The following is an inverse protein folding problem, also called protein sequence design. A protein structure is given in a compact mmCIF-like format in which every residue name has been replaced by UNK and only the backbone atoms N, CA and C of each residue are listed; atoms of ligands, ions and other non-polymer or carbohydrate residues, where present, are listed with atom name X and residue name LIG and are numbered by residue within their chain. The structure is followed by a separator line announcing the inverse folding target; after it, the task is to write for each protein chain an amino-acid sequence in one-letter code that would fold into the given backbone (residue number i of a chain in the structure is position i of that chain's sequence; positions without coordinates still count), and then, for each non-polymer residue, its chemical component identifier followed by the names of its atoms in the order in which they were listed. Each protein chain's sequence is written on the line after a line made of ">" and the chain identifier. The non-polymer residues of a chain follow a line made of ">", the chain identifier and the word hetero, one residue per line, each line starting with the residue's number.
data_IF_033049496597
#
_entry.id   IF_033049496597
#
_cell.length_a   1.000
_cell.length_b   1.000
_cell.length_c   1.000
_cell.angle_alpha   90.00
_cell.angle_beta   90.00
_cell.angle_gamma   90.00
#
_symmetry.space_group_name_H-M   'P 1'
#
loop_
_entity.id
_entity.type
_entity.pdbx_description
1 polymer ?
#
# COMPACT_ATOMS: atom_id res chain seq x y z
N UNK A 1 -22.90 1.90 -1.14
CA UNK A 1 -21.67 2.01 0.10
C UNK A 1 -20.90 2.60 -1.06
N UNK A 2 -20.92 4.16 -0.24
CA UNK A 2 -20.17 5.06 -0.91
C UNK A 2 -18.38 4.72 -0.03
N UNK A 3 -17.70 4.45 -1.21
CA UNK A 3 -16.30 4.21 -0.46
C UNK A 3 -15.51 6.14 -0.70
N UNK A 4 -15.42 6.53 0.76
CA UNK A 4 -13.98 7.45 0.09
C UNK A 4 -12.95 6.74 0.50
N UNK A 5 -11.96 8.08 -0.34
CA UNK A 5 -10.81 7.04 -0.70
C UNK A 5 -10.04 6.94 0.66
N UNK A 6 -10.23 7.20 2.14
CA UNK A 6 -9.26 7.46 3.42
C UNK A 6 -9.27 5.75 3.61
N UNK A 7 -11.21 5.59 3.54
CA UNK A 7 -11.46 4.56 4.26
C UNK A 7 -11.12 3.21 3.21
N UNK A 8 -10.93 3.27 2.12
CA UNK A 8 -10.50 2.24 1.01
C UNK A 8 -9.51 1.89 0.75
N UNK A 9 -8.59 2.18 1.43
CA UNK A 9 -7.30 1.42 1.67
C UNK A 9 -7.69 0.20 2.18
N UNK A 10 -8.18 -0.18 3.07
CA UNK A 10 -8.37 -1.33 3.80
C UNK A 10 -9.15 -2.49 3.15
N UNK A 11 -10.01 -2.36 2.50
CA UNK A 11 -10.75 -3.10 1.67
C UNK A 11 -10.15 -3.50 0.52
N UNK A 12 -8.97 -2.05 -0.37
CA UNK A 12 -8.06 -2.36 -0.87
C UNK A 12 -7.25 -3.94 -0.91
N UNK A 13 -6.41 -3.47 0.15
CA UNK A 13 -5.50 -4.87 0.37
C UNK A 13 -6.21 -5.94 0.68
N UNK A 14 -7.54 -5.81 1.47
CA UNK A 14 -8.00 -7.55 1.67
C UNK A 14 -8.64 -7.85 0.31
N UNK A 15 -8.86 -7.29 -0.76
CA UNK A 15 -9.14 -7.43 -2.20
C UNK A 15 -8.14 -8.24 -2.58
N UNK A 16 -6.53 -7.23 -2.37
CA UNK A 16 -5.51 -8.32 -2.84
C UNK A 16 -5.12 -9.41 -2.03
N UNK A 17 -5.70 -9.34 -1.10
CA UNK A 17 -5.21 -10.64 -0.35
C UNK A 17 -5.99 -11.67 -1.32
N UNK A 18 -6.87 -11.32 -1.06
CA UNK A 18 -7.79 -12.60 -2.06
C UNK A 18 -7.75 -12.93 -3.48
N UNK A 19 -6.75 -12.35 -3.96
CA UNK A 19 -6.82 -12.51 -5.79
C UNK A 19 -5.71 -14.00 -5.27
N UNK A 20 -5.16 -14.21 -4.32
CA UNK A 20 -4.49 -15.77 -4.30
C UNK A 20 -5.10 -16.51 -4.76
N UNK A 21 -4.63 -17.71 -6.19
CA UNK A 21 -5.63 -18.46 -7.00
C UNK A 21 -6.38 -19.92 -6.19
N UNK A 22 -6.09 -19.97 -4.92
CA UNK A 22 -6.68 -20.82 -3.85
C UNK A 22 -8.67 -20.33 -3.78
N UNK A 23 -8.54 -18.83 -3.24
CA UNK A 23 -9.86 -18.19 -2.68
C UNK A 23 -10.88 -18.44 -4.07
N UNK A 24 -12.18 -19.00 -3.28
CA UNK A 24 -13.58 -19.17 -4.37
C UNK A 24 -13.75 -17.09 -4.42
N UNK A 25 -14.63 -16.92 -5.95
CA UNK A 25 -14.48 -15.40 -6.32
C UNK A 25 -15.83 -15.19 -5.37
N UNK A 26 -16.19 -15.32 -4.09
CA UNK A 26 -17.20 -15.32 -3.52
C UNK A 26 -17.01 -13.68 -2.60
N UNK A 27 -16.67 -12.70 -2.83
CA UNK A 27 -16.54 -11.92 -2.04
C UNK A 27 -16.79 -10.03 -2.52
N UNK A 28 -16.69 -9.37 -2.17
CA UNK A 28 -16.65 -7.99 -2.23
C UNK A 28 -15.90 -7.64 -3.21
N UNK A 29 -15.92 -6.16 -3.81
CA UNK A 29 -15.31 -5.37 -4.78
C UNK A 29 -13.56 -5.57 -4.91
N UNK A 30 -13.52 -6.10 -6.17
CA UNK A 30 -11.79 -6.41 -6.32
C UNK A 30 -11.26 -5.20 -6.33
N UNK A 31 -9.95 -4.93 -6.30
CA UNK A 31 -9.02 -3.81 -6.47
C UNK A 31 -9.30 -3.13 -7.38
N UNK A 32 -9.22 -3.38 -8.69
CA UNK A 32 -9.65 -2.58 -9.79
C UNK A 32 -10.93 -2.09 -9.84
N UNK A 33 -11.98 -2.89 -9.29
CA UNK A 33 -13.35 -2.26 -9.05
C UNK A 33 -13.36 -1.22 -7.32
N UNK A 34 -12.63 -0.96 -6.73
CA UNK A 34 -12.12 -0.72 -5.44
C UNK A 34 -12.12 0.88 -6.19
N UNK A 35 -10.80 1.03 -6.97
CA UNK A 35 -10.37 1.87 -7.54
C UNK A 35 -10.56 2.63 -8.64
N UNK A 36 -11.71 2.05 -9.45
CA UNK A 36 -12.53 2.82 -10.45
C UNK A 36 -13.94 3.14 -9.83
N UNK A 37 -14.41 2.92 -8.69
CA UNK A 37 -15.10 3.48 -7.40
C UNK A 37 -14.38 4.71 -7.77
N UNK A 38 -13.72 4.80 -6.91
CA UNK A 38 -12.64 6.09 -6.60
C UNK A 38 -12.75 6.95 -7.32
N UNK A 39 -12.02 6.45 -8.69
CA UNK A 39 -12.08 7.56 -9.91
C UNK A 39 -13.28 8.21 -10.13
N UNK A 40 -14.24 7.14 -10.10
CA UNK A 40 -15.57 7.61 -11.02
C UNK A 40 -16.63 8.35 -9.53
N UNK A 41 -16.33 8.72 -8.61
CA UNK A 41 -16.55 9.38 -7.40
C UNK A 41 -16.39 10.89 -7.93
N UNK A 42 -17.03 11.75 -6.46
CA UNK A 42 -16.79 13.29 -6.60
C UNK A 42 -15.49 13.86 -6.43
N UNK A 43 -14.79 12.80 -6.05
CA UNK A 43 -13.30 13.34 -5.37
C UNK A 43 -12.25 12.75 -6.55
N UNK A 44 -13.09 12.03 -7.45
CA UNK A 44 -12.29 11.85 -9.07
C UNK A 44 -10.54 11.43 -8.55
N UNK A 45 -9.65 11.99 -9.31
CA UNK A 45 -8.00 11.95 -9.28
C UNK A 45 -7.73 12.35 -8.15
N UNK A 46 -8.10 13.35 -7.56
CA UNK A 46 -7.93 14.11 -6.00
C UNK A 46 -7.91 12.64 -5.11
N UNK A 47 -9.08 11.96 -5.14
CA UNK A 47 -9.44 10.35 -4.35
C UNK A 47 -8.48 9.48 -4.64
N UNK A 48 -8.11 9.56 -5.77
CA UNK A 48 -6.92 8.13 -6.29
C UNK A 48 -5.59 8.80 -5.64
N UNK A 49 -5.31 9.94 -5.71
CA UNK A 49 -4.03 10.59 -4.98
C UNK A 49 -4.18 10.16 -3.48
N UNK A 50 -5.00 10.90 -2.77
CA UNK A 50 -5.18 9.66 -1.12
C UNK A 50 -5.11 8.56 -1.27
N UNK A 51 -5.85 7.92 -1.60
CA UNK A 51 -5.64 6.36 -2.26
C UNK A 51 -4.55 6.22 -2.27
N UNK A 52 -3.60 6.61 -3.22
CA UNK A 52 -2.30 6.22 -3.45
C UNK A 52 -1.32 6.34 -2.30
N UNK A 53 -1.49 7.70 -1.83
CA UNK A 53 -1.04 8.38 0.03
C UNK A 53 -1.03 6.89 0.43
N UNK A 54 -2.10 6.83 0.87
CA UNK A 54 -2.76 5.51 1.99
C UNK A 54 -2.36 4.25 1.75
N UNK A 55 -2.30 3.73 0.31
CA UNK A 55 -1.75 2.63 0.18
C UNK A 55 0.06 2.57 0.27
N UNK A 56 0.69 3.28 0.41
CA UNK A 56 1.98 3.55 0.51
C UNK A 56 2.52 3.62 1.90
N UNK A 57 1.39 4.59 2.68
CA UNK A 57 1.46 4.17 4.45
C UNK A 57 1.64 2.88 4.57
N UNK A 58 0.73 2.07 4.26
CA UNK A 58 0.21 0.92 4.62
C UNK A 58 1.43 -0.36 4.25
N UNK A 59 1.90 0.27 2.75
CA UNK A 59 3.05 -0.45 2.37
C UNK A 59 4.24 -0.24 3.51
N UNK A 60 4.79 0.61 4.14
CA UNK A 60 5.56 1.33 4.91
C UNK A 60 5.26 0.52 5.97
N UNK A 61 4.07 0.80 6.69
CA UNK A 61 3.56 -0.08 7.85
C UNK A 61 4.32 -1.75 8.29
N UNK A 62 3.91 -2.16 6.43
CA UNK A 62 4.23 -3.60 6.74
C UNK A 62 5.53 -3.75 6.41
N UNK A 63 5.82 -3.17 5.84
CA UNK A 63 7.64 -3.09 5.85
C UNK A 63 8.06 -3.13 7.14
N UNK A 64 8.14 -2.25 7.91
CA UNK A 64 8.34 -2.04 9.26
C UNK A 64 8.19 -3.11 9.96
N UNK A 65 6.91 -3.53 10.09
CA UNK A 65 6.86 -4.69 10.74
C UNK A 65 7.57 -6.44 10.17
N UNK A 66 7.51 -6.22 8.89
CA UNK A 66 8.37 -7.47 7.94
C UNK A 66 10.13 -7.48 8.51
N UNK A 67 10.21 -6.18 8.61
CA UNK A 67 11.63 -6.39 9.03
C UNK A 67 12.21 -6.08 10.49
N UNK A 68 11.19 -5.78 11.45
CA UNK A 68 11.39 -5.79 13.07
C UNK A 68 11.39 -7.42 13.41
N UNK A 69 10.36 -7.88 12.82
CA UNK A 69 10.63 -9.70 12.92
C UNK A 69 11.78 -10.30 12.49
N UNK A 70 11.98 -9.95 11.61
CA UNK A 70 13.67 -10.89 11.30
C UNK A 70 14.83 -9.70 12.04
N UNK A 71 14.43 -9.15 13.06
CA UNK A 71 15.67 -8.55 13.63
C UNK A 71 16.59 -7.50 12.98
N UNK A 72 16.23 -6.96 11.78
CA UNK A 72 17.00 -6.45 10.88
C UNK A 72 16.60 -4.55 10.80
N UNK A 73 17.09 -3.93 10.50
CA UNK A 73 16.45 -2.18 10.52
C UNK A 73 15.78 -1.97 9.02
N UNK A 74 14.89 -1.31 8.80
CA UNK A 74 14.42 -1.11 7.84
C UNK A 74 15.13 -0.47 6.34
N UNK A 75 16.13 -0.24 6.51
CA UNK A 75 17.34 0.19 6.00
C UNK A 75 17.75 -0.37 4.64
N UNK A 76 18.16 -1.84 5.71
CA UNK A 76 18.65 -2.94 5.42
C UNK A 76 17.76 -3.75 4.30
N UNK A 77 16.65 -3.41 4.98
CA UNK A 77 15.59 -4.27 4.24
C UNK A 77 15.14 -3.88 3.13
N UNK A 78 14.88 -1.97 3.09
CA UNK A 78 14.74 -1.37 1.35
C UNK A 78 15.45 -1.58 0.77
N UNK A 79 16.96 -1.98 0.88
CA UNK A 79 18.19 -2.84 0.14
C UNK A 79 17.60 -3.80 -0.71
N UNK A 80 17.04 -5.10 0.45
CA UNK A 80 16.64 -6.04 -0.55
C UNK A 80 15.17 -6.02 -1.41
N UNK A 81 14.16 -4.27 -1.33
CA UNK A 81 12.93 -4.62 -1.70
C UNK A 81 12.69 -4.68 -3.27
N UNK A 82 13.89 -4.49 -3.80
CA UNK A 82 13.72 -4.35 -5.52
C UNK A 82 14.02 -5.73 -5.66
N UNK A 83 13.98 -6.98 -4.84
CA UNK A 83 13.99 -8.39 -5.24
C UNK A 83 12.80 -9.18 -4.52
N UNK A 84 12.10 -8.45 -3.93
CA UNK A 84 10.67 -8.89 -3.65
C UNK A 84 9.75 -8.01 -4.01
N UNK A 85 9.78 -7.31 -4.47
CA UNK A 85 8.81 -5.85 -5.35
C UNK A 85 8.41 -6.93 -6.65
N UNK A 86 6.86 -6.99 -6.14
CA UNK A 86 6.12 -7.22 -7.70
C UNK A 86 6.75 -7.02 -8.83
N UNK A 87 7.00 -8.03 -10.46
CA UNK A 87 7.32 -7.36 -11.94
C UNK A 87 6.54 -6.08 -12.43
N UNK A 88 7.07 -5.39 -12.11
CA UNK A 88 6.58 -3.52 -12.81
C UNK A 88 6.55 -2.46 -11.14
N UNK A 89 6.91 -3.43 -10.02
CA UNK A 89 7.26 -2.43 -8.90
C UNK A 89 8.24 -1.34 -8.79
N UNK A 90 8.95 -0.74 -10.11
CA UNK A 90 9.64 -0.27 -9.84
C UNK A 90 10.10 1.42 -9.50
N UNK A 91 8.78 1.49 -8.69
CA UNK A 91 8.48 2.84 -8.00
C UNK A 91 8.54 2.13 -6.20
N UNK A 92 8.15 1.37 -6.32
CA UNK A 92 8.03 0.96 -4.77
C UNK A 92 9.19 1.31 -3.39
N UNK A 93 10.51 1.06 -3.97
CA UNK A 93 11.36 1.24 -3.31
C UNK A 93 11.98 2.69 -2.90
N UNK A 94 11.24 3.65 -4.19
CA UNK A 94 11.67 4.72 -4.12
C UNK A 94 10.32 5.52 -3.05
N UNK A 95 9.19 4.78 -3.48
CA UNK A 95 8.01 5.09 -2.74
C UNK A 95 8.00 5.12 -0.83
N UNK A 96 8.20 3.72 -0.81
CA UNK A 96 8.69 3.35 0.46
C UNK A 96 10.01 3.77 1.19
N UNK A 97 10.82 4.15 0.75
CA UNK A 97 12.25 4.97 1.16
C UNK A 97 11.82 6.33 1.58
N UNK A 98 11.21 7.19 0.84
CA UNK A 98 11.06 8.39 1.28
C UNK A 98 9.75 8.24 2.24
N UNK A 99 9.02 7.63 2.91
CA UNK A 99 8.64 7.43 4.02
C UNK A 99 9.52 7.40 5.38
N UNK A 100 10.34 6.69 5.01
CA UNK A 100 11.36 6.41 6.77
C UNK A 100 12.26 7.38 6.26
N UNK A 101 12.97 7.76 5.08
CA UNK A 101 13.95 8.44 5.18
C UNK A 101 13.79 9.67 3.97
N UNK A 102 13.11 10.69 4.36
CA UNK A 102 12.12 11.54 3.29
C UNK A 102 13.81 12.63 3.19
N UNK A 103 14.90 12.36 3.03
CA UNK A 103 16.28 13.19 2.52
C UNK A 103 15.85 14.09 2.07
N UNK A 104 16.24 14.87 1.25
CA UNK A 104 15.76 16.14 1.04
C UNK A 104 14.48 16.49 -0.23
N UNK A 105 13.81 15.46 0.16
CA UNK A 105 12.78 15.75 -0.88
C UNK A 105 11.56 14.61 -0.24
N UNK A 106 10.95 15.44 0.34
CA UNK A 106 9.64 14.82 1.13
C UNK A 106 8.72 13.73 -0.01
N UNK A 107 8.31 12.80 0.86
CA UNK A 107 7.56 11.76 0.83
C UNK A 107 6.31 12.15 -0.59
N UNK A 108 5.11 13.21 -0.36
CA UNK A 108 4.69 13.48 -0.77
C UNK A 108 5.09 14.17 -2.74
N UNK A 109 6.25 15.11 -2.45
CA UNK A 109 6.95 15.58 -3.61
C UNK A 109 7.24 14.24 -4.65
N UNK A 110 8.00 13.41 -3.71
CA UNK A 110 8.20 11.81 -4.71
C UNK A 110 7.07 11.39 -5.28
N UNK A 111 6.08 11.06 -4.54
CA UNK A 111 4.76 10.68 -4.85
C UNK A 111 4.27 11.51 -6.59
N UNK A 112 4.42 13.00 -6.23
CA UNK A 112 4.02 14.16 -7.14
C UNK A 112 4.63 14.06 -8.08
N UNK A 113 6.09 13.76 -8.11
CA UNK A 113 6.90 13.32 -9.42
C UNK A 113 6.81 12.39 -9.88
N UNK A 114 6.43 11.74 -9.70
CA UNK A 114 6.28 10.50 -9.72
C UNK A 114 5.12 9.94 -11.03
N UNK A 115 3.85 10.97 -10.64
CA UNK A 115 2.81 11.06 -11.12
C UNK A 115 2.80 12.29 -12.76
N UNK A 116 3.33 13.24 -11.84
CA UNK A 116 3.57 14.74 -12.77
C UNK A 116 4.33 14.31 -14.10
N UNK A 117 5.39 13.47 -13.84
CA UNK A 117 6.46 13.21 -14.95
C UNK A 117 6.08 11.96 -15.98
N UNK A 118 4.78 11.50 -15.33
CA UNK A 118 4.59 10.49 -16.77
C UNK A 118 5.03 8.96 -16.55
N UNK A 119 5.85 8.59 -15.38
CA UNK A 119 6.48 7.89 -14.85
C UNK A 119 5.62 6.26 -14.14
N UNK A 120 4.67 6.61 -13.60
CA UNK A 120 4.00 5.67 -13.05
C UNK A 120 2.27 6.64 -13.01
N UNK A 121 1.30 6.08 -13.60
CA UNK A 121 -0.18 6.60 -13.19
C UNK A 121 -0.72 6.18 -11.72
N UNK A 122 -1.49 7.16 -10.93
CA UNK A 122 -2.50 6.94 -9.61
C UNK A 122 -2.72 5.12 -9.60
N UNK A 123 -3.53 5.14 -10.98
CA UNK A 123 -3.91 3.51 -10.91
C UNK A 123 -2.76 2.07 -10.89
N UNK A 124 -1.64 2.43 -11.34
CA UNK A 124 -0.49 1.41 -11.45
C UNK A 124 -0.09 1.32 -9.60
N UNK A 125 0.35 2.62 -9.87
CA UNK A 125 1.13 2.95 -8.22
C UNK A 125 0.02 2.28 -7.02
N UNK A 126 -1.33 2.16 -6.81
CA UNK A 126 -1.94 1.71 -6.33
C UNK A 126 -1.72 0.60 -5.76
N UNK A 127 -2.16 -0.24 -6.99
CA UNK A 127 -1.96 -1.69 -7.65
C UNK A 127 -0.73 -1.97 -6.60
N UNK A 128 0.83 -1.96 -7.25
CA UNK A 128 1.66 -2.15 -6.96
C UNK A 128 2.05 -2.00 -5.84
N UNK A 129 1.58 -1.26 -5.15
CA UNK A 129 2.05 -0.95 -3.62
C UNK A 129 0.91 -1.67 -2.60
N UNK A 130 -0.62 -2.33 -3.19
CA UNK A 130 -1.00 -3.31 -2.42
C UNK A 130 -0.69 -4.19 -2.47
N UNK A 131 -0.20 -4.86 -3.57
CA UNK A 131 0.44 -6.21 -3.65
C UNK A 131 1.63 -6.45 -3.54
N UNK A 132 2.61 -5.26 -3.16
CA UNK A 132 3.86 -5.65 -2.05
C UNK A 132 2.95 -5.67 -0.78
N UNK A 133 2.38 -5.08 -0.35
CA UNK A 133 1.95 -4.56 1.29
C UNK A 133 1.20 -6.50 1.89
N UNK A 134 -0.06 -6.93 0.37
CA UNK A 134 -0.47 -7.71 0.46
C UNK A 134 0.96 -9.14 0.83
N UNK A 135 1.80 -9.15 -0.28
CA UNK A 135 2.59 -10.14 -0.22
C UNK A 135 3.12 -10.13 0.98
N UNK A 136 3.94 -9.31 1.66
CA UNK A 136 4.82 -8.64 2.78
C UNK A 136 3.62 -9.73 3.71
N UNK A 137 2.57 -9.08 4.05
CA UNK A 137 1.31 -10.07 5.23
C UNK A 137 1.74 -11.27 5.40
N UNK A 138 1.26 -11.66 3.83
CA UNK A 138 1.45 -13.62 3.60
C UNK A 138 2.89 -14.03 4.18
N UNK A 139 3.95 -13.24 3.93
CA UNK A 139 5.09 -13.48 4.63
C UNK A 139 5.07 -13.64 5.67
N UNK A 140 4.59 -12.59 6.83
CA UNK A 140 4.86 -12.60 7.92
C UNK A 140 3.58 -13.69 8.33
N UNK A 141 2.24 -14.18 7.81
CA UNK A 141 1.28 -14.85 8.43
C UNK A 141 2.20 -16.42 8.27
N UNK A 142 2.97 -16.27 7.07
CA UNK A 142 3.30 -18.13 6.54
C UNK A 142 4.59 -18.50 7.99
N UNK A 143 5.56 -16.67 7.85
CA UNK A 143 6.51 -17.50 8.94
C UNK A 143 5.97 -17.52 10.48
N UNK A 144 4.80 -17.11 10.69
CA UNK A 144 4.00 -17.39 11.85
C UNK A 144 4.49 -16.57 13.15
N UNK A 145 4.28 -14.97 12.28
CA UNK A 145 4.95 -14.05 12.96
C UNK A 145 3.37 -12.97 13.61
N UNK A 146 2.67 -13.02 12.54
CA UNK A 146 1.40 -11.88 12.60
C UNK A 146 0.39 -12.42 11.03
N UNK A 147 -0.75 -12.70 11.55
CA UNK A 147 -1.74 -13.02 10.27
C UNK A 147 -2.16 -11.63 10.04
N UNK A 148 -2.59 -11.98 8.64
CA UNK A 148 -2.91 -10.83 7.71
C UNK A 148 -3.94 -10.07 8.25
N UNK A 149 -5.07 -10.69 9.20
CA UNK A 149 -5.89 -9.89 9.67
C UNK A 149 -5.42 -8.65 11.03
N UNK A 150 -4.58 -9.17 11.46
CA UNK A 150 -3.67 -8.45 12.26
C UNK A 150 -2.53 -7.00 11.44
N UNK A 151 -2.20 -7.40 10.49
CA UNK A 151 -1.57 -6.25 9.85
C UNK A 151 -2.73 -5.32 9.23
N UNK A 152 -4.08 -6.02 9.07
CA UNK A 152 -5.05 -5.11 7.94
C UNK A 152 -5.52 -3.65 9.59
N UNK A 153 -5.33 -4.34 10.45
CA UNK A 153 -5.79 -4.33 11.68
C UNK A 153 -4.93 -2.84 12.13
N UNK A 154 -3.79 -2.98 12.09
CA UNK A 154 -2.91 -2.13 12.29
C UNK A 154 -2.92 -1.16 11.37
N UNK A 155 -3.16 -1.42 9.86
CA UNK A 155 -2.98 -0.59 8.91
C UNK A 155 -3.88 0.38 9.11
N UNK A 156 -5.13 -0.39 9.83
CA UNK A 156 -6.25 0.75 10.20
C UNK A 156 -6.61 1.49 11.22
N UNK A 157 -5.68 1.23 11.82
CA UNK A 157 -5.19 1.96 13.66
C UNK A 157 -4.86 3.69 13.06
N UNK A 158 -3.61 3.01 11.92
CA UNK A 158 -2.24 4.19 12.06
C UNK A 158 -2.97 4.71 10.81
N UNK A 159 -3.86 5.01 9.65
CA UNK A 159 -4.46 5.54 8.92
C UNK A 159 -5.34 6.27 9.34
N UNK A 160 -6.10 5.97 10.57
CA UNK A 160 -7.23 6.84 11.49
C UNK A 160 -6.66 7.93 11.99
N UNK A 161 -5.40 7.61 12.52
CA UNK A 161 -4.23 8.28 13.46
C UNK A 161 -4.00 9.30 12.74
N UNK A 162 -3.77 9.03 11.33
CA UNK A 162 -2.93 10.16 10.29
C UNK A 162 -4.16 10.86 10.25
N UNK A 163 -5.28 10.20 9.87
CA UNK A 163 -6.75 11.42 9.58
C UNK A 163 -7.29 12.27 10.57
N UNK A 164 -6.87 11.90 12.02
CA UNK A 164 -7.25 12.93 13.07
C UNK A 164 -6.43 13.71 13.21
N UNK A 165 -4.43 14.05 12.37
CA UNK A 165 -3.93 14.73 12.90
C UNK A 165 -3.97 15.84 11.66
N UNK A 166 -4.59 15.74 10.32
CA UNK A 166 -5.08 16.79 9.65
C UNK A 166 -6.54 17.44 9.61
#
# INVERSE_FOLDING_TARGET
>A
MQLDSQNAVVPLLRATLRQDPGAAPEGPASADQIIAAIRSGPEGEEGLGRLAVGTAVAAGIVTEEWASARGRSVDDFLKLLPRHAPPGAEHVPEVVQALFDPGPRPFFVVMGDLVREGRVGFHELILTLAEYAAGLMTDLERDGVRTADECLAEVEAALSDWAARD
#
